data_IF_105600796794
#
_entry.id   IF_105600796794
#
_cell.length_a   1.000
_cell.length_b   1.000
_cell.length_c   1.000
_cell.angle_alpha   90.00
_cell.angle_beta   90.00
_cell.angle_gamma   90.00
#
_symmetry.space_group_name_H-M   'P 1'
#
loop_
_entity.id
_entity.type
_entity.pdbx_description
1 polymer ?
#
# COMPACT_ATOMS: atom_id res chain seq x y z
N UNK A 1 -79.65 45.94 28.55
CA UNK A 1 -79.64 44.56 28.41
C UNK A 1 -79.37 44.37 26.97
N UNK A 2 -78.14 43.85 26.57
CA UNK A 2 -78.42 43.18 25.34
C UNK A 2 -78.49 43.38 23.78
N UNK A 3 -77.99 43.60 22.77
CA UNK A 3 -76.48 42.59 22.20
C UNK A 3 -75.84 43.36 20.99
N UNK A 4 -74.75 43.82 20.70
CA UNK A 4 -74.50 44.47 19.41
C UNK A 4 -73.73 43.00 19.03
N UNK A 5 -74.31 42.37 18.17
CA UNK A 5 -73.88 41.42 16.97
C UNK A 5 -72.72 41.74 15.79
N UNK A 6 -71.47 41.78 15.80
CA UNK A 6 -70.73 41.98 14.47
C UNK A 6 -70.41 40.51 14.20
N UNK A 7 -70.88 40.66 12.93
CA UNK A 7 -70.01 39.63 11.96
C UNK A 7 -68.98 39.55 11.36
N UNK A 8 -68.52 38.24 12.05
CA UNK A 8 -66.71 37.69 11.43
C UNK A 8 -66.89 37.24 10.31
N UNK A 9 -66.27 38.03 8.90
CA UNK A 9 -66.25 37.59 7.60
C UNK A 9 -65.05 36.49 7.69
N UNK A 10 -65.04 35.25 6.95
CA UNK A 10 -63.57 34.56 6.82
C UNK A 10 -63.15 35.01 5.24
N UNK A 11 -61.62 35.59 5.71
CA UNK A 11 -60.85 35.37 4.71
C UNK A 11 -59.27 35.35 4.22
N UNK A 12 -59.01 34.47 5.67
CA UNK A 12 -57.64 34.20 6.13
C UNK A 12 -57.46 32.68 5.69
N UNK A 13 -58.73 31.80 5.16
CA UNK A 13 -58.10 30.36 4.90
C UNK A 13 -56.97 29.82 3.96
N UNK A 14 -57.75 30.63 2.36
CA UNK A 14 -57.05 30.46 1.26
C UNK A 14 -55.47 30.65 0.83
N UNK A 15 -55.04 32.23 1.28
CA UNK A 15 -53.79 32.65 1.24
C UNK A 15 -52.47 31.74 2.20
N UNK A 16 -53.35 30.53 3.52
CA UNK A 16 -52.37 30.24 4.22
C UNK A 16 -51.88 28.33 3.54
N UNK A 17 -53.10 28.48 2.66
CA UNK A 17 -53.14 26.81 1.94
C UNK A 17 -52.46 27.22 0.95
N UNK A 18 -51.85 28.32 0.25
CA UNK A 18 -50.98 28.60 -0.76
C UNK A 18 -49.45 28.90 -0.68
N UNK A 19 -49.49 29.37 0.56
CA UNK A 19 -48.57 29.75 1.36
C UNK A 19 -47.84 28.39 1.73
N UNK A 20 -48.73 27.53 2.36
CA UNK A 20 -48.23 26.10 3.24
C UNK A 20 -47.80 25.00 1.54
N UNK A 21 -48.63 25.52 0.98
CA UNK A 21 -48.70 24.67 -0.73
C UNK A 21 -46.74 25.02 -1.35
N UNK A 22 -47.11 26.40 -1.16
CA UNK A 22 -45.24 26.56 -1.87
C UNK A 22 -44.71 26.57 -1.27
N UNK A 23 -44.21 26.14 0.45
CA UNK A 23 -43.71 25.97 1.23
C UNK A 23 -43.41 24.50 1.28
N UNK A 24 -43.86 23.58 0.91
CA UNK A 24 -44.05 21.94 1.48
C UNK A 24 -43.60 21.75 -0.50
N UNK A 25 -43.80 22.46 -1.45
CA UNK A 25 -43.49 22.36 -2.52
C UNK A 25 -42.03 22.79 -2.71
N UNK A 26 -41.13 23.80 -2.25
CA UNK A 26 -40.11 24.51 -2.46
C UNK A 26 -39.21 23.40 -1.70
N UNK A 27 -39.80 23.10 -0.58
CA UNK A 27 -38.87 21.94 0.70
C UNK A 27 -39.00 20.40 -0.40
N UNK A 28 -40.05 20.15 -1.31
CA UNK A 28 -39.55 18.59 -1.76
C UNK A 28 -38.76 19.50 -2.84
N UNK A 29 -38.92 20.28 -3.96
CA UNK A 29 -37.93 20.42 -4.81
C UNK A 29 -36.67 20.08 -4.80
N UNK A 30 -36.37 21.42 -3.06
CA UNK A 30 -35.01 21.37 -2.59
C UNK A 30 -34.49 19.79 -2.25
N UNK A 31 -35.32 19.05 -2.00
CA UNK A 31 -34.87 17.72 -1.51
C UNK A 31 -34.42 16.72 -2.91
N UNK A 32 -35.37 16.68 -4.02
CA UNK A 32 -35.14 16.42 -5.05
C UNK A 32 -33.84 16.94 -5.65
N UNK A 33 -33.50 18.06 -5.05
CA UNK A 33 -32.22 18.98 -5.79
C UNK A 33 -31.03 18.15 -5.01
N UNK A 34 -31.52 18.08 -3.92
CA UNK A 34 -30.44 17.67 -3.07
C UNK A 34 -29.86 15.94 -3.47
N UNK A 35 -30.91 15.24 -3.47
CA UNK A 35 -30.96 14.11 -3.96
C UNK A 35 -30.06 14.09 -5.65
N UNK A 36 -30.66 14.84 -6.24
CA UNK A 36 -30.14 14.83 -7.53
C UNK A 36 -28.82 14.99 -7.64
N UNK A 37 -28.09 16.15 -7.09
CA UNK A 37 -26.62 16.46 -6.73
C UNK A 37 -25.44 15.83 -5.90
N UNK A 38 -26.33 15.03 -4.84
CA UNK A 38 -25.88 14.25 -3.82
C UNK A 38 -25.75 12.58 -4.11
N UNK A 39 -26.11 12.81 -5.82
CA UNK A 39 -25.81 11.91 -6.63
C UNK A 39 -24.47 12.20 -7.81
N UNK A 40 -23.82 13.14 -7.39
CA UNK A 40 -22.39 13.19 -7.65
C UNK A 40 -21.50 11.78 -7.13
N UNK A 41 -22.06 10.46 -7.20
CA UNK A 41 -21.42 9.52 -7.13
C UNK A 41 -19.81 9.83 -8.08
N UNK A 42 -19.03 10.16 -7.07
CA UNK A 42 -17.58 9.71 -7.67
C UNK A 42 -18.05 7.87 -7.76
N UNK A 43 -17.98 7.69 -8.28
CA UNK A 43 -17.84 6.16 -9.44
C UNK A 43 -16.14 5.71 -8.46
N UNK A 44 -16.26 5.07 -7.88
CA UNK A 44 -14.83 4.19 -7.90
C UNK A 44 -14.86 3.71 -9.09
N UNK A 45 -13.70 4.58 -9.20
CA UNK A 45 -12.94 3.86 -10.60
C UNK A 45 -12.86 2.67 -10.83
N UNK A 46 -13.33 1.73 -11.79
CA UNK A 46 -13.07 0.17 -11.74
C UNK A 46 -11.62 0.24 -11.69
N UNK A 47 -11.22 0.32 -10.79
CA UNK A 47 -9.54 -0.11 -10.44
C UNK A 47 -8.95 -1.65 -11.20
N UNK A 48 -9.97 -2.29 -11.25
CA UNK A 48 -9.86 -3.81 -11.47
C UNK A 48 -9.53 -3.14 -13.29
N UNK A 49 -10.36 -2.40 -14.21
CA UNK A 49 -10.67 -2.69 -15.22
C UNK A 49 -9.62 -1.83 -16.02
N UNK A 50 -8.57 -1.09 -15.40
CA UNK A 50 -7.61 -0.61 -16.18
C UNK A 50 -5.94 -0.48 -15.76
N UNK A 51 -6.07 -2.13 -15.02
CA UNK A 51 -4.81 -1.82 -14.53
C UNK A 51 -3.73 -3.25 -14.14
N UNK A 52 -4.65 -4.81 -14.90
CA UNK A 52 -4.35 -6.17 -14.81
C UNK A 52 -3.15 -5.57 -15.98
N UNK A 53 -3.56 -5.41 -17.18
CA UNK A 53 -2.61 -5.20 -17.92
C UNK A 53 -1.20 -4.87 -18.08
N UNK A 54 -0.59 -4.49 -16.83
CA UNK A 54 0.64 -3.21 -16.66
C UNK A 54 1.49 -3.85 -15.55
N UNK A 55 1.17 -5.03 -15.18
CA UNK A 55 1.52 -5.76 -13.96
C UNK A 55 2.87 -6.20 -14.31
N UNK A 56 3.47 -6.93 -15.98
CA UNK A 56 4.34 -7.48 -15.87
C UNK A 56 5.13 -6.46 -17.26
N UNK A 57 4.69 -5.69 -17.25
CA UNK A 57 5.44 -4.40 -18.75
C UNK A 57 6.49 -4.00 -18.35
N UNK A 58 7.40 -4.08 -17.13
CA UNK A 58 8.40 -3.57 -16.46
C UNK A 58 9.74 -4.96 -17.11
N UNK A 59 9.22 -5.91 -17.45
CA UNK A 59 10.50 -6.37 -18.24
C UNK A 59 11.40 -6.11 -19.16
N UNK A 60 9.98 -4.91 -19.80
CA UNK A 60 10.38 -4.28 -21.42
C UNK A 60 11.41 -3.30 -20.85
N UNK A 61 11.45 -2.47 -19.70
CA UNK A 61 11.34 -1.21 -19.29
C UNK A 61 12.66 -1.48 -18.53
N UNK A 62 12.72 -2.38 -17.34
CA UNK A 62 14.17 -2.90 -16.42
C UNK A 62 13.77 -4.46 -15.96
N UNK A 63 15.75 -4.33 -16.40
CA UNK A 63 16.16 -5.78 -15.90
C UNK A 63 16.51 -5.44 -14.23
N UNK A 64 16.40 -6.38 -13.50
CA UNK A 64 16.74 -7.18 -12.13
C UNK A 64 18.31 -7.19 -12.46
N UNK A 65 19.34 -7.01 -12.10
CA UNK A 65 20.96 -7.04 -12.12
C UNK A 65 21.36 -6.50 -10.72
N UNK A 66 21.06 -6.60 -9.68
CA UNK A 66 21.65 -5.84 -8.22
C UNK A 66 23.17 -6.36 -8.26
N UNK A 67 23.66 -5.43 -7.71
CA UNK A 67 24.58 -5.63 -7.02
C UNK A 67 25.13 -5.89 -5.53
N UNK A 68 25.66 -6.88 -4.98
CA UNK A 68 25.77 -7.82 -3.59
C UNK A 68 26.50 -7.11 -2.76
N UNK A 69 26.75 -6.60 -1.85
CA UNK A 69 27.78 -6.48 -0.99
C UNK A 69 27.65 -6.67 0.74
N UNK A 70 28.62 -7.55 1.46
CA UNK A 70 28.46 -7.62 2.49
C UNK A 70 28.80 -6.95 3.40
N UNK A 71 28.57 -5.98 4.58
CA UNK A 71 28.71 -4.44 5.33
C UNK A 71 28.03 -4.56 7.09
N UNK A 72 28.80 -4.46 7.45
CA UNK A 72 28.71 -4.33 8.98
C UNK A 72 27.88 -5.89 9.82
N UNK A 73 27.72 -6.87 9.41
CA UNK A 73 27.52 -8.33 9.32
C UNK A 73 25.82 -8.56 8.78
N UNK A 74 25.75 -7.45 7.91
CA UNK A 74 24.25 -7.54 7.22
C UNK A 74 24.15 -7.61 5.33
N UNK A 75 23.70 -8.32 4.73
CA UNK A 75 23.44 -8.03 3.11
C UNK A 75 23.03 -6.59 2.73
N UNK A 76 23.88 -6.05 1.84
CA UNK A 76 23.44 -4.58 0.85
C UNK A 76 23.00 -4.72 -0.40
N UNK A 77 22.46 -4.86 -0.59
CA UNK A 77 21.56 -5.11 -1.89
C UNK A 77 21.47 -3.96 -2.53
N UNK A 78 21.80 -3.47 -3.89
CA UNK A 78 21.23 -2.68 -5.06
C UNK A 78 21.35 -2.32 -6.54
N UNK A 79 20.43 -1.30 -7.14
CA UNK A 79 20.93 -1.07 -8.33
C UNK A 79 20.83 0.48 -8.54
N UNK A 80 21.09 0.76 -9.22
CA UNK A 80 21.00 2.00 -9.69
C UNK A 80 20.93 2.07 -11.55
N UNK A 81 19.87 3.33 -11.48
CA UNK A 81 19.49 3.13 -12.52
C UNK A 81 20.12 4.20 -13.58
N UNK A 82 20.49 4.10 -14.79
CA UNK A 82 21.25 5.71 -15.44
C UNK A 82 20.25 6.71 -15.32
N UNK A 83 21.00 8.20 -14.84
CA UNK A 83 20.52 8.83 -14.38
C UNK A 83 19.70 9.08 -13.54
N UNK A 84 20.04 8.65 -12.70
CA UNK A 84 19.36 8.71 -11.07
C UNK A 84 18.99 10.09 -10.45
N UNK A 85 17.42 10.05 -10.21
CA UNK A 85 16.74 11.01 -10.09
C UNK A 85 16.80 11.27 -7.91
N UNK A 86 16.80 10.42 -7.59
CA UNK A 86 16.68 10.32 -6.17
C UNK A 86 16.94 8.72 -5.51
N UNK A 87 17.31 8.54 -4.23
CA UNK A 87 17.71 7.64 -3.55
C UNK A 87 16.44 7.00 -2.87
N UNK A 88 16.73 5.50 -2.83
CA UNK A 88 15.38 5.19 -2.18
C UNK A 88 15.78 3.94 -1.10
N UNK A 89 15.45 4.27 -0.01
CA UNK A 89 16.01 2.98 0.81
C UNK A 89 14.87 1.99 1.24
N UNK A 90 14.74 0.67 0.52
CA UNK A 90 14.17 -0.55 1.43
C UNK A 90 14.13 -1.23 2.13
N UNK A 91 13.09 -1.08 3.29
CA UNK A 91 12.93 -1.91 4.70
C UNK A 91 12.26 -3.14 4.66
N UNK A 92 12.31 -4.23 4.75
CA UNK A 92 11.44 -5.35 4.61
C UNK A 92 10.79 -5.77 5.82
N UNK A 93 9.79 -6.25 5.77
CA UNK A 93 9.05 -6.57 7.12
C UNK A 93 9.34 -7.87 8.32
N UNK A 94 9.16 -8.43 8.82
CA UNK A 94 9.09 -9.72 9.90
C UNK A 94 9.25 -10.36 8.76
N UNK A 95 10.51 -11.61 8.89
CA UNK A 95 10.74 -12.93 8.18
C UNK A 95 11.13 -12.57 6.88
N UNK A 96 11.24 -11.41 6.49
CA UNK A 96 11.93 -10.76 5.20
C UNK A 96 13.93 -10.23 5.13
N UNK A 97 14.17 -9.99 4.21
CA UNK A 97 15.48 -9.69 3.70
C UNK A 97 15.94 -9.07 2.73
N UNK A 98 16.85 -8.24 2.36
CA UNK A 98 16.87 -7.45 1.25
C UNK A 98 17.21 -7.76 -0.10
N UNK A 99 17.37 -9.38 -0.17
CA UNK A 99 17.45 -10.67 -1.09
C UNK A 99 15.71 -10.57 -1.37
N UNK A 100 15.05 -10.52 -1.19
CA UNK A 100 13.41 -10.69 -1.27
C UNK A 100 13.05 -9.28 -2.31
N UNK A 101 13.79 -8.86 -2.56
CA UNK A 101 13.51 -7.59 -3.72
C UNK A 101 13.98 -7.67 -5.14
N UNK A 102 14.59 -8.38 -5.21
CA UNK A 102 15.36 -9.08 -6.04
C UNK A 102 15.05 -10.36 -6.46
N UNK A 103 15.89 -10.17 -8.09
CA UNK A 103 15.71 -11.63 -8.66
C UNK A 103 16.75 -12.59 -8.78
N UNK A 104 16.71 -13.73 -8.36
CA UNK A 104 17.45 -14.63 -8.57
C UNK A 104 18.37 -14.48 -9.91
N UNK A 105 19.89 -13.99 -9.72
CA UNK A 105 20.43 -13.88 -10.77
C UNK A 105 22.15 -14.43 -10.59
N UNK A 106 22.98 -14.23 -11.63
CA UNK A 106 24.64 -14.60 -11.58
C UNK A 106 25.29 -13.53 -10.89
N UNK A 107 24.54 -12.65 -10.33
CA UNK A 107 25.03 -11.36 -9.54
C UNK A 107 24.43 -11.54 -8.05
N UNK A 108 23.16 -12.49 -7.94
CA UNK A 108 22.73 -12.37 -6.60
C UNK A 108 22.20 -13.66 -6.52
N UNK A 109 22.67 -14.96 -6.59
CA UNK A 109 22.52 -16.41 -6.59
C UNK A 109 21.87 -16.85 -5.45
N UNK A 110 21.51 -16.07 -4.68
CA UNK A 110 20.61 -16.44 -3.00
C UNK A 110 19.54 -15.33 -3.24
N UNK A 111 19.17 -14.37 -4.13
CA UNK A 111 17.95 -13.29 -4.42
C UNK A 111 16.62 -14.48 -4.38
N UNK A 112 15.59 -14.15 -3.95
CA UNK A 112 14.26 -14.33 -4.46
C UNK A 112 13.67 -14.12 -5.22
N UNK A 113 13.11 -12.77 -4.81
CA UNK A 113 12.40 -11.86 -5.68
C UNK A 113 10.83 -12.33 -5.38
N UNK A 114 10.31 -12.05 -4.09
CA UNK A 114 8.91 -12.13 -3.61
C UNK A 114 8.19 -11.74 -4.82
N UNK A 115 6.78 -11.50 -4.47
CA UNK A 115 5.96 -10.76 -5.65
C UNK A 115 5.81 -9.17 -5.28
N UNK A 116 5.35 -8.93 -4.03
CA UNK A 116 5.49 -7.36 -4.02
C UNK A 116 6.93 -6.79 -3.60
N UNK A 117 7.59 -7.28 -2.90
CA UNK A 117 8.99 -6.18 -2.81
C UNK A 117 9.53 -6.22 -4.13
N UNK A 118 9.97 -7.35 -5.12
CA UNK A 118 10.30 -7.58 -6.55
C UNK A 118 9.57 -5.61 -7.09
N UNK A 119 8.08 -5.68 -7.16
CA UNK A 119 7.38 -5.44 -7.70
C UNK A 119 7.88 -3.93 -7.57
N UNK A 120 7.72 -4.14 -5.91
CA UNK A 120 8.16 -2.32 -5.62
C UNK A 120 10.16 -1.72 -6.14
N UNK A 121 10.42 -2.70 -6.48
CA UNK A 121 12.31 -2.15 -6.66
C UNK A 121 12.10 -2.32 -8.17
N UNK A 122 10.99 -3.05 -8.44
CA UNK A 122 10.79 -2.50 -10.40
C UNK A 122 10.55 -1.41 -10.24
N UNK A 123 9.04 -1.02 -10.13
CA UNK A 123 8.54 0.58 -10.41
C UNK A 123 9.38 1.65 -9.89
N UNK A 124 10.36 1.34 -8.60
CA UNK A 124 11.62 2.36 -8.43
C UNK A 124 12.29 2.88 -9.70
N UNK A 125 12.97 1.51 -9.69
CA UNK A 125 14.03 1.81 -11.04
C UNK A 125 13.58 1.97 -12.27
N UNK A 126 11.99 2.12 -12.34
CA UNK A 126 11.63 2.27 -14.51
C UNK A 126 11.67 3.62 -13.43
N UNK A 127 11.47 4.39 -12.66
CA UNK A 127 11.04 5.85 -12.70
C UNK A 127 12.11 6.44 -11.62
N UNK A 128 13.30 5.88 -12.05
CA UNK A 128 14.97 6.19 -12.16
C UNK A 128 14.92 6.94 -10.80
N UNK A 129 14.54 5.61 -9.58
CA UNK A 129 15.60 6.10 -8.28
C UNK A 129 16.53 4.67 -7.75
N UNK A 130 17.23 5.01 -7.30
CA UNK A 130 18.61 4.41 -7.22
C UNK A 130 18.11 3.92 -6.01
N UNK A 131 17.92 2.46 -5.99
CA UNK A 131 17.36 1.74 -4.82
C UNK A 131 18.53 0.95 -4.51
N UNK A 132 18.35 0.98 -2.79
CA UNK A 132 19.15 0.07 -1.67
C UNK A 132 18.34 -0.37 -1.06
N UNK A 133 18.53 -1.92 -0.89
CA UNK A 133 17.98 -2.61 0.68
C UNK A 133 18.78 -3.31 1.65
N UNK A 134 18.32 -3.09 2.49
CA UNK A 134 19.63 -4.36 3.87
C UNK A 134 18.82 -4.74 4.52
N UNK A 135 19.18 -5.99 4.72
CA UNK A 135 18.78 -7.01 5.80
C UNK A 135 18.79 -6.24 6.95
N UNK A 136 17.61 -6.89 7.75
CA UNK A 136 17.68 -6.69 9.34
C UNK A 136 18.84 -7.47 10.11
N UNK A 137 19.59 -7.48 11.25
CA UNK A 137 20.02 -8.52 11.68
C UNK A 137 19.36 -9.84 12.51
N UNK A 138 17.93 -9.82 12.13
CA UNK A 138 16.99 -10.85 12.85
C UNK A 138 15.97 -11.08 11.95
N UNK A 139 15.16 -11.91 12.39
CA UNK A 139 13.58 -11.76 12.07
C UNK A 139 12.90 -10.55 11.96
N UNK A 140 13.12 -10.09 12.67
CA UNK A 140 12.62 -8.24 12.68
C UNK A 140 13.54 -7.10 12.82
N UNK A 141 13.03 -6.03 12.44
CA UNK A 141 13.96 -4.64 12.93
C UNK A 141 13.72 -4.40 14.24
N UNK A 142 15.36 -4.03 14.36
CA UNK A 142 15.60 -3.82 15.95
C UNK A 142 15.82 -1.86 15.89
N UNK A 143 15.59 -0.92 16.91
CA UNK A 143 15.49 0.39 17.19
C UNK A 143 16.75 1.02 17.31
N UNK A 144 18.02 0.39 17.96
CA UNK A 144 18.79 0.84 19.06
C UNK A 144 20.27 0.80 17.55
N UNK A 145 21.14 -0.34 18.00
CA UNK A 145 22.47 -0.50 17.09
C UNK A 145 22.46 -0.38 15.89
N UNK A 146 20.79 -0.89 15.60
CA UNK A 146 20.55 -1.04 14.06
C UNK A 146 20.48 0.10 13.39
N UNK A 147 19.73 1.06 13.86
CA UNK A 147 19.60 2.31 13.26
C UNK A 147 20.37 3.30 12.72
N UNK A 148 21.66 3.09 13.86
CA UNK A 148 22.99 3.69 13.69
C UNK A 148 23.61 3.18 12.22
N UNK A 149 24.06 1.81 12.35
CA UNK A 149 24.41 0.89 11.57
C UNK A 149 23.79 0.73 9.73
N UNK A 150 22.83 0.86 9.80
CA UNK A 150 21.33 1.29 8.40
C UNK A 150 21.94 2.61 8.33
N UNK A 151 21.95 3.72 9.43
CA UNK A 151 22.40 5.37 8.54
C UNK A 151 23.80 4.98 8.05
N UNK A 152 24.76 4.34 8.97
CA UNK A 152 25.77 4.50 8.33
C UNK A 152 26.43 4.04 6.98
N UNK A 153 25.76 2.52 6.84
CA UNK A 153 25.56 1.87 5.48
C UNK A 153 24.76 2.95 4.34
N UNK A 154 23.44 3.52 4.33
CA UNK A 154 23.04 4.55 3.09
C UNK A 154 23.79 5.83 3.17
N UNK A 155 24.57 6.15 4.23
CA UNK A 155 25.22 7.42 4.40
C UNK A 155 26.69 7.10 3.38
N UNK A 156 27.22 5.81 3.70
CA UNK A 156 28.61 5.67 3.14
C UNK A 156 28.35 5.33 1.37
N UNK A 157 26.76 4.27 0.92
CA UNK A 157 26.63 4.10 -0.14
C UNK A 157 26.08 5.23 -0.99
N UNK A 158 25.86 6.21 -0.59
CA UNK A 158 25.27 7.59 -1.59
C UNK A 158 26.74 8.43 -1.86
N UNK A 159 27.61 7.84 -0.85
CA UNK A 159 28.88 8.66 -0.83
C UNK A 159 29.91 8.03 -1.92
N UNK A 160 29.79 6.24 -2.11
CA UNK A 160 30.30 5.52 -2.51
C UNK A 160 30.54 5.69 -3.98
N UNK A 161 29.07 6.19 -4.30
CA UNK A 161 28.31 5.93 -5.77
C UNK A 161 27.48 7.59 -6.28
N UNK A 162 28.61 8.59 -5.40
CA UNK A 162 28.26 10.06 -5.87
C UNK A 162 26.45 10.47 -5.82
N UNK A 163 26.15 10.02 -5.04
CA UNK A 163 24.40 10.24 -4.39
C UNK A 163 24.18 11.16 -3.94
N UNK A 164 25.22 12.00 -3.23
CA UNK A 164 25.16 12.92 -2.12
C UNK A 164 23.69 14.14 -2.75
N UNK A 165 23.77 14.49 -3.79
CA UNK A 165 22.85 15.64 -4.23
C UNK A 165 21.76 15.13 -4.65
N UNK A 166 21.23 13.86 -4.10
CA UNK A 166 20.18 13.89 -4.65
C UNK A 166 18.72 13.61 -3.59
N UNK A 167 17.85 13.29 -3.90
CA UNK A 167 16.85 13.43 -2.85
C UNK A 167 17.24 11.86 -1.95
N UNK A 168 17.06 11.95 -0.98
CA UNK A 168 16.70 10.47 -0.17
C UNK A 168 15.41 10.61 0.31
N UNK A 169 14.90 9.33 -0.20
CA UNK A 169 13.28 8.92 0.62
C UNK A 169 13.63 7.37 1.15
N UNK A 170 12.23 7.30 1.64
CA UNK A 170 12.38 5.60 2.36
C UNK A 170 11.09 5.08 2.41
N UNK A 171 11.24 3.84 1.93
CA UNK A 171 9.52 3.04 2.51
C UNK A 171 10.24 1.90 3.18
N UNK A 172 9.49 1.41 4.11
CA UNK A 172 8.90 0.34 5.19
C UNK A 172 8.09 -0.52 5.63
N UNK A 173 8.20 -1.59 5.15
CA UNK A 173 6.56 -2.38 5.69
C UNK A 173 6.53 -2.94 7.02
N UNK A 174 5.24 -2.85 7.68
CA UNK A 174 5.18 -3.76 8.92
C UNK A 174 6.71 -3.13 9.83
N UNK A 175 7.27 -4.57 10.30
CA UNK A 175 8.93 -3.73 11.56
C UNK A 175 9.69 -3.10 10.53
N UNK A 176 9.27 -3.09 9.40
CA UNK A 176 10.95 -2.16 8.61
C UNK A 176 9.84 -0.57 8.54
N UNK A 177 8.50 -0.41 8.60
CA UNK A 177 7.64 0.50 8.50
C UNK A 177 8.10 1.63 9.83
N UNK A 178 7.84 0.70 10.95
CA UNK A 178 8.26 0.98 12.21
C UNK A 178 10.19 1.71 12.77
N UNK A 179 10.36 1.10 11.67
CA UNK A 179 11.98 1.08 11.42
C UNK A 179 11.99 2.13 11.03
N UNK A 180 11.67 2.80 9.63
CA UNK A 180 12.08 3.52 9.02
C UNK A 180 11.65 5.04 9.96
N UNK A 181 10.48 4.57 10.63
CA UNK A 181 9.80 6.04 11.51
C UNK A 181 10.70 6.56 12.24
N UNK A 182 11.92 5.70 13.14
CA UNK A 182 12.83 5.90 14.17
C UNK A 182 14.06 6.18 13.06
N UNK A 183 14.10 5.90 12.27
CA UNK A 183 15.66 5.62 11.38
C UNK A 183 15.41 7.69 10.68
N UNK A 184 14.08 7.97 10.55
CA UNK A 184 13.80 9.54 9.99
C UNK A 184 14.19 10.40 10.95
N UNK A 185 14.44 9.97 12.61
CA UNK A 185 14.89 11.00 13.50
C UNK A 185 16.42 11.49 13.32
N UNK A 186 17.25 10.32 12.62
CA UNK A 186 18.56 10.54 12.81
C UNK A 186 19.28 10.73 11.61
N UNK A 187 18.42 10.07 10.43
CA UNK A 187 19.06 10.46 8.90
C UNK A 187 17.95 11.18 8.30
N UNK A 188 18.02 12.61 7.39
CA UNK A 188 16.58 13.45 6.79
C UNK A 188 16.65 12.12 5.62
N UNK A 189 15.58 12.12 5.59
CA UNK A 189 14.74 12.01 4.25
C UNK A 189 13.90 13.24 3.60
N UNK A 190 13.70 12.97 2.44
CA UNK A 190 12.67 14.20 2.15
C UNK A 190 11.10 13.61 2.11
N UNK A 191 10.70 12.43 2.11
CA UNK A 191 9.99 12.13 2.30
C UNK A 191 9.73 10.35 2.90
N UNK A 192 9.15 9.53 3.97
CA UNK A 192 8.55 8.76 4.21
C UNK A 192 7.58 7.76 3.60
N UNK A 193 7.39 6.46 3.65
CA UNK A 193 6.21 5.78 3.42
C UNK A 193 6.62 4.67 4.16
N UNK A 194 5.48 4.77 5.14
CA UNK A 194 5.22 3.39 6.24
C UNK A 194 4.29 2.69 5.74
N UNK A 195 4.14 1.31 5.55
CA UNK A 195 3.50 0.47 5.09
C UNK A 195 3.20 -0.44 5.68
N UNK A 196 1.94 -1.07 5.94
CA UNK A 196 1.23 -1.41 7.21
C UNK A 196 1.51 -1.46 8.17
N UNK A 197 1.60 0.03 8.62
CA UNK A 197 2.66 0.26 9.66
C UNK A 197 2.21 1.71 10.08
N UNK A 198 2.22 1.84 11.36
CA UNK A 198 1.36 2.93 12.20
C UNK A 198 3.18 3.78 12.85
N UNK A 199 3.94 3.12 12.66
CA UNK A 199 5.19 3.95 13.07
C UNK A 199 5.38 3.86 14.49
N UNK A 200 6.63 4.30 15.09
CA UNK A 200 7.04 4.72 16.52
C UNK A 200 6.87 6.11 17.27
N UNK A 201 5.33 6.88 16.19
CA UNK A 201 5.73 8.08 16.91
C UNK A 201 4.98 8.48 18.61
N UNK A 202 4.74 7.54 19.00
CA UNK A 202 4.82 7.52 20.81
C UNK A 202 5.96 7.57 21.65
N UNK A 203 6.97 7.16 20.66
CA UNK A 203 8.19 6.34 20.95
C UNK A 203 9.58 7.62 20.86
N UNK A 204 9.25 8.75 19.86
CA UNK A 204 10.08 9.88 19.09
C UNK A 204 9.74 10.91 19.30
N UNK A 205 10.70 11.62 19.80
CA UNK A 205 10.70 13.14 19.44
C UNK A 205 10.04 13.31 17.76
N UNK A 206 9.13 13.86 17.64
CA UNK A 206 8.50 14.54 16.27
C UNK A 206 9.27 16.23 16.28
N UNK A 207 10.40 15.97 15.66
CA UNK A 207 10.83 17.46 15.46
C UNK A 207 10.37 18.26 14.27
N UNK A 208 9.99 19.81 14.48
CA UNK A 208 9.19 20.26 13.18
C UNK A 208 10.12 19.97 11.75
N UNK A 209 10.61 19.37 11.60
CA UNK A 209 11.70 18.89 10.31
C UNK A 209 11.77 17.20 10.15
N UNK A 210 10.37 16.93 11.07
CA UNK A 210 10.54 15.23 11.10
C UNK A 210 9.62 15.08 8.88
N UNK A 211 10.40 14.23 8.36
CA UNK A 211 9.75 14.05 7.25
C UNK A 211 8.54 13.83 6.45
N UNK A 212 8.08 14.33 5.61
CA UNK A 212 6.64 14.26 5.84
C UNK A 212 6.03 12.57 5.05
N UNK A 213 4.92 11.79 5.41
CA UNK A 213 5.04 10.38 5.48
C UNK A 213 3.50 9.99 5.24
N UNK A 214 3.49 9.15 4.25
CA UNK A 214 2.35 8.75 3.60
C UNK A 214 2.29 7.10 4.57
N UNK A 215 1.09 6.90 4.82
CA UNK A 215 0.73 5.82 4.99
C UNK A 215 -0.24 4.67 4.27
N UNK A 216 0.25 3.71 4.32
CA UNK A 216 -0.24 2.53 2.95
C UNK A 216 -0.33 1.16 3.92
N UNK A 217 -1.78 1.22 3.91
CA UNK A 217 -2.63 0.02 4.83
C UNK A 217 -3.68 -0.60 4.54
N UNK A 218 -3.96 -1.87 5.19
CA UNK A 218 -5.33 -2.74 4.50
C UNK A 218 -6.02 -1.84 5.80
N UNK A 219 -7.51 -2.14 5.62
CA UNK A 219 -8.18 -1.63 5.84
C UNK A 219 -8.81 -2.31 6.95
N UNK A 220 -8.77 -3.77 6.68
CA UNK A 220 -9.47 -4.86 7.35
C UNK A 220 -8.33 -5.00 8.88
N UNK A 221 -7.22 -4.32 8.87
CA UNK A 221 -6.76 -4.58 9.83
C UNK A 221 -6.99 -3.23 10.67
N UNK A 222 -8.34 -3.71 11.67
CA UNK A 222 -8.52 -2.81 12.00
C UNK A 222 -7.73 -1.68 13.53
N UNK A 223 -6.69 -2.65 13.93
CA UNK A 223 -5.70 -2.44 14.98
C UNK A 223 -4.88 -1.21 14.87
N UNK A 224 -4.37 -1.78 13.12
CA UNK A 224 -3.34 -0.98 12.34
C UNK A 224 -4.23 0.52 11.90
N UNK A 225 -5.51 0.36 11.10
CA UNK A 225 -6.32 1.24 10.52
C UNK A 225 -6.92 2.51 11.81
N UNK A 226 -6.40 1.85 13.10
CA UNK A 226 -6.99 3.10 14.53
C UNK A 226 -5.75 3.62 14.18
N UNK A 227 -4.79 3.13 14.85
CA UNK A 227 -3.49 3.49 14.97
C UNK A 227 -3.03 4.56 14.39
N UNK A 228 -3.32 4.42 12.98
CA UNK A 228 -2.71 5.17 11.74
C UNK A 228 -3.35 6.70 11.82
N UNK A 229 -4.88 6.43 12.15
CA UNK A 229 -5.38 7.64 12.12
C UNK A 229 -5.33 8.38 13.44
N UNK A 230 -4.98 7.62 14.48
CA UNK A 230 -4.43 8.49 15.85
C UNK A 230 -3.09 9.28 15.24
N UNK A 231 -2.21 8.46 14.76
CA UNK A 231 -1.04 9.13 14.56
C UNK A 231 -0.63 10.12 13.57
N UNK A 232 -1.66 9.74 12.92
CA UNK A 232 -1.92 11.06 11.19
C UNK A 232 -2.01 12.52 12.04
N UNK A 233 -2.90 12.07 13.24
CA UNK A 233 -3.66 13.55 13.72
C UNK A 233 -2.38 14.07 14.73
N UNK A 234 -1.46 13.28 15.32
CA UNK A 234 0.00 13.70 15.75
C UNK A 234 0.98 14.13 14.81
N UNK A 235 1.22 13.96 14.03
CA UNK A 235 2.17 14.54 13.24
C UNK A 235 1.80 16.04 12.26
N UNK A 236 0.25 15.72 11.89
CA UNK A 236 -0.32 16.96 11.18
C UNK A 236 -0.35 17.97 12.64
N UNK A 237 -0.26 17.85 13.18
CA UNK A 237 -0.48 18.63 14.73
C UNK A 237 0.93 19.36 14.91
N UNK A 238 2.13 18.80 14.34
CA UNK A 238 3.72 18.77 14.68
C UNK A 238 3.91 19.33 13.30
N UNK A 239 2.69 19.96 12.26
CA UNK A 239 3.00 20.33 11.00
C UNK A 239 3.75 19.70 9.84
N UNK A 240 3.97 18.27 9.80
CA UNK A 240 4.57 17.29 9.30
C UNK A 240 3.12 17.22 8.32
N UNK A 241 3.47 17.22 6.86
CA UNK A 241 2.58 16.90 6.21
C UNK A 241 2.41 14.90 6.06
N UNK A 242 1.29 14.92 5.57
CA UNK A 242 0.67 13.16 5.73
C UNK A 242 -0.40 12.64 5.13
N UNK A 243 -0.12 12.02 4.03
CA UNK A 243 -1.08 11.24 3.12
C UNK A 243 -1.61 9.93 3.65
N UNK A 244 -2.85 9.27 3.17
CA UNK A 244 -3.02 7.83 3.05
C UNK A 244 -3.56 7.10 2.19
N UNK A 245 -2.95 5.42 1.68
CA UNK A 245 -3.76 4.99 0.84
C UNK A 245 -4.13 4.03 1.67
N UNK A 246 -5.53 3.92 1.30
CA UNK A 246 -6.37 2.48 1.87
C UNK A 246 -5.95 1.36 0.74
N UNK A 247 -5.93 0.44 0.87
CA UNK A 247 -5.48 -1.09 -0.30
C UNK A 247 -6.95 -1.72 0.30
N UNK A 248 -7.70 -1.50 -0.62
CA UNK A 248 -9.17 -2.47 -0.54
C UNK A 248 -8.64 -3.92 -1.16
N UNK A 249 -9.16 -4.73 -0.42
CA UNK A 249 -9.49 -5.97 -1.05
C UNK A 249 -10.18 -6.38 -2.33
N UNK A 250 -9.24 -6.99 -3.94
CA UNK A 250 -9.96 -7.21 -5.04
C UNK A 250 -9.85 -8.73 -5.07
N UNK A 251 -10.74 -9.31 -6.13
CA UNK A 251 -10.93 -10.40 -6.20
C UNK A 251 -10.05 -11.14 -7.10
N UNK A 252 -9.86 -12.47 -6.84
CA UNK A 252 -8.75 -13.24 -7.61
C UNK A 252 -9.50 -13.34 -9.09
N UNK A 253 -8.17 -13.48 -9.75
CA UNK A 253 -8.97 -14.11 -11.37
C UNK A 253 -8.02 -15.00 -11.69
N UNK A 254 -8.11 -15.75 -12.89
CA UNK A 254 -7.41 -17.15 -13.47
C UNK A 254 -6.51 -16.95 -13.39
N UNK A 255 -5.83 -15.73 -14.03
CA UNK A 255 -4.39 -15.36 -14.59
C UNK A 255 -3.68 -14.96 -13.57
N UNK A 256 -4.17 -14.35 -12.56
CA UNK A 256 -3.76 -13.25 -10.98
C UNK A 256 -2.57 -13.33 -10.83
N UNK A 257 -2.54 -14.80 -10.52
CA UNK A 257 -0.86 -15.46 -10.25
C UNK A 257 -0.23 -15.46 -10.75
N UNK A 258 -0.20 -15.72 -12.25
CA UNK A 258 0.61 -15.71 -13.31
C UNK A 258 1.48 -14.61 -13.79
N UNK A 259 0.18 -13.66 -13.36
CA UNK A 259 1.05 -11.75 -13.44
C UNK A 259 1.47 -11.69 -12.59
N UNK A 260 1.60 -12.10 -11.56
CA UNK A 260 2.54 -11.41 -10.77
C UNK A 260 3.51 -12.25 -9.95
N UNK A 261 3.22 -13.51 -10.20
CA UNK A 261 4.15 -14.76 -9.66
C UNK A 261 5.17 -14.96 -10.82
N UNK A 262 6.84 -14.52 -11.11
CA UNK A 262 7.56 -15.32 -12.14
C UNK A 262 7.70 -16.72 -11.99
N UNK A 263 7.69 -16.76 -13.47
CA UNK A 263 7.82 -18.48 -13.42
C UNK A 263 6.63 -19.06 -12.71
N UNK A 264 5.79 -18.80 -12.49
CA UNK A 264 4.10 -19.72 -12.50
C UNK A 264 3.69 -19.60 -13.86
N UNK A 265 3.38 -20.28 -14.43
CA UNK A 265 2.47 -21.01 -15.49
C UNK A 265 0.68 -20.69 -15.58
N UNK A 266 0.92 -20.04 -16.22
CA UNK A 266 -0.96 -19.13 -16.65
C UNK A 266 -2.16 -20.86 -16.76
N UNK A 267 -1.34 -21.60 -16.72
CA UNK A 267 -2.71 -22.84 -16.71
C UNK A 267 -2.85 -23.32 -15.42
N UNK A 268 -1.53 -23.44 -14.37
CA UNK A 268 -1.82 -23.86 -12.96
C UNK A 268 -2.01 -22.59 -12.22
N UNK A 269 -2.45 -21.60 -12.54
CA UNK A 269 -2.67 -20.12 -11.83
C UNK A 269 -4.19 -20.54 -12.07
N UNK A 270 -4.69 -20.90 -13.59
CA UNK A 270 -6.43 -21.21 -13.59
C UNK A 270 -6.57 -22.20 -13.14
N UNK A 271 -5.89 -23.65 -12.99
CA UNK A 271 -6.55 -24.33 -11.82
C UNK A 271 -6.51 -24.10 -10.46
N UNK A 272 -5.70 -23.61 -10.22
CA UNK A 272 -5.37 -23.03 -8.57
C UNK A 272 -7.06 -21.97 -8.65
N UNK A 273 -7.02 -20.85 -9.27
CA UNK A 273 -8.36 -20.58 -8.77
C UNK A 273 -9.62 -21.52 -9.11
N UNK A 274 -9.56 -22.43 -9.92
CA UNK A 274 -10.65 -23.42 -9.88
C UNK A 274 -11.02 -24.00 -8.67
N UNK A 275 -9.98 -24.63 -8.32
CA UNK A 275 -9.44 -25.46 -6.68
C UNK A 275 -10.23 -24.23 -5.63
N UNK A 276 -9.53 -23.19 -5.84
CA UNK A 276 -9.63 -22.03 -4.28
C UNK A 276 -11.29 -21.87 -4.68
N UNK A 277 -12.24 -21.53 -6.11
CA UNK A 277 -13.92 -21.92 -6.27
C UNK A 277 -14.12 -22.86 -5.95
N UNK A 278 -13.70 -24.26 -6.08
CA UNK A 278 -14.67 -25.11 -6.01
C UNK A 278 -14.64 -25.49 -4.19
N UNK A 279 -13.50 -25.49 -3.59
CA UNK A 279 -13.22 -25.81 -1.82
C UNK A 279 -13.33 -24.63 -1.39
N UNK A 280 -14.51 -23.41 -2.08
CA UNK A 280 -14.94 -22.19 -1.32
C UNK A 280 -13.89 -21.30 -0.84
N UNK A 281 -12.58 -21.79 -0.93
CA UNK A 281 -11.92 -20.52 -0.35
C UNK A 281 -12.14 -19.01 -1.18
N UNK A 282 -12.54 -18.84 -2.16
CA UNK A 282 -13.22 -17.57 -2.91
C UNK A 282 -14.85 -17.40 -3.41
N UNK A 283 -15.53 -16.44 -2.97
CA UNK A 283 -16.68 -16.49 -3.40
C UNK A 283 -17.04 -16.03 -4.61
N UNK A 284 -18.62 -16.28 -5.40
CA UNK A 284 -18.83 -16.30 -6.38
C UNK A 284 -18.13 -15.02 -7.54
N UNK A 285 -17.64 -14.41 -6.75
CA UNK A 285 -17.06 -13.29 -7.01
C UNK A 285 -15.73 -13.11 -7.48
N UNK A 286 -14.67 -14.04 -7.09
CA UNK A 286 -14.12 -13.87 -6.71
C UNK A 286 -12.93 -13.58 -5.49
N UNK A 287 -13.43 -13.10 -4.65
CA UNK A 287 -13.07 -12.39 -3.14
C UNK A 287 -12.89 -13.61 -2.24
N UNK A 288 -11.76 -13.21 -1.68
CA UNK A 288 -10.79 -14.33 -0.25
C UNK A 288 -11.91 -13.90 0.82
N UNK A 289 -12.21 -15.38 1.30
CA UNK A 289 -13.42 -15.67 2.35
C UNK A 289 -12.50 -15.17 3.58
N UNK A 290 -11.38 -15.99 3.52
CA UNK A 290 -10.41 -15.92 4.83
C UNK A 290 -9.05 -15.34 4.26
N UNK A 291 -8.45 -15.33 5.33
CA UNK A 291 -6.57 -14.62 5.26
C UNK A 291 -5.98 -15.93 4.57
N UNK A 292 -5.11 -15.55 3.32
CA UNK A 292 -4.24 -16.41 2.51
C UNK A 292 -3.60 -17.16 3.73
N UNK A 293 -3.23 -16.78 5.06
CA UNK A 293 -2.27 -17.21 6.26
C UNK A 293 -3.06 -17.95 6.86
N UNK A 294 -4.74 -18.09 6.89
CA UNK A 294 -5.33 -18.86 7.48
C UNK A 294 -6.28 -19.76 6.58
N UNK A 295 -6.37 -19.90 5.51
CA UNK A 295 -7.01 -20.64 4.17
C UNK A 295 -6.16 -21.86 4.46
N UNK A 296 -6.49 -23.14 4.01
CA UNK A 296 -6.48 -24.40 4.10
C UNK A 296 -5.70 -25.17 2.76
N UNK A 297 -5.64 -23.47 1.65
CA UNK A 297 -5.44 -23.96 0.34
C UNK A 297 -3.99 -24.85 -0.15
N UNK A 298 -2.85 -25.07 1.08
CA UNK A 298 -1.82 -25.74 0.90
C UNK A 298 -2.30 -27.30 0.62
N UNK A 299 -2.87 -27.68 1.56
CA UNK A 299 -3.62 -29.16 2.05
C UNK A 299 -4.32 -29.39 0.77
N UNK A 300 -5.83 -28.37 0.22
CA UNK A 300 -6.40 -28.60 -1.19
C UNK A 300 -5.17 -28.69 -1.99
N UNK A 301 -4.28 -28.24 -2.40
CA UNK A 301 -3.41 -28.04 -3.61
C UNK A 301 -2.66 -29.63 -3.67
N UNK A 302 -2.26 -29.86 -2.13
CA UNK A 302 -1.68 -31.58 -2.23
C UNK A 302 -2.49 -32.35 -2.28
N UNK A 303 -3.81 -32.47 -1.83
CA UNK A 303 -5.05 -32.59 -2.40
C UNK A 303 -5.37 -33.23 -3.68
N UNK A 304 -4.91 -32.56 -4.76
CA UNK A 304 -5.58 -32.33 -6.07
C UNK A 304 -4.33 -32.84 -6.86
N UNK A 305 -4.74 -32.95 -8.58
CA UNK A 305 -3.21 -33.22 -9.58
C UNK A 305 -2.18 -32.20 -9.87
N UNK A 306 -2.48 -30.85 -8.76
CA UNK A 306 -1.91 -29.69 -8.94
C UNK A 306 -0.50 -30.06 -8.83
N UNK A 307 0.77 -29.48 -9.66
CA UNK A 307 2.33 -29.88 -9.03
C UNK A 307 2.76 -28.21 -9.22
N UNK A 308 3.86 -27.93 -8.45
CA UNK A 308 4.46 -26.82 -8.41
C UNK A 308 5.92 -27.34 -8.56
N UNK A 309 6.64 -26.89 -9.49
CA UNK A 309 8.08 -27.39 -10.00
C UNK A 309 8.55 -26.72 -8.79
N UNK A 310 8.53 -25.43 -8.14
CA UNK A 310 9.31 -25.24 -6.89
C UNK A 310 8.37 -24.70 -5.95
N UNK A 311 9.12 -25.29 -4.54
CA UNK A 311 8.93 -25.11 -3.27
C UNK A 311 8.67 -24.04 -3.05
N UNK A 312 9.18 -22.63 -3.89
CA UNK A 312 9.37 -21.63 -3.18
C UNK A 312 8.35 -21.00 -3.74
N UNK A 313 7.14 -21.30 -4.85
CA UNK A 313 6.20 -20.65 -5.15
C UNK A 313 4.98 -20.83 -4.45
N UNK A 314 4.84 -21.82 -3.24
CA UNK A 314 4.05 -21.82 -2.65
C UNK A 314 3.84 -21.01 -1.38
N UNK A 315 4.84 -20.01 -1.28
CA UNK A 315 5.41 -18.64 -0.41
C UNK A 315 4.70 -17.62 -1.21
N UNK A 316 5.00 -17.31 -2.71
CA UNK A 316 4.66 -16.46 -3.55
C UNK A 316 2.81 -16.71 -3.48
N UNK A 317 2.79 -17.36 -3.91
CA UNK A 317 0.98 -17.93 -3.85
C UNK A 317 0.61 -17.24 -2.42
N UNK A 318 1.49 -17.56 -1.79
CA UNK A 318 0.46 -17.14 -0.23
C UNK A 318 0.74 -15.72 0.46
N UNK A 319 1.62 -14.94 -0.27
CA UNK A 319 1.77 -13.70 -0.19
C UNK A 319 0.32 -12.91 -0.76
N UNK A 320 0.59 -13.39 -2.41
CA UNK A 320 -0.66 -12.81 -3.29
C UNK A 320 -1.93 -12.98 -2.45
N UNK A 321 -2.38 -14.05 -2.09
CA UNK A 321 -3.74 -14.74 -1.47
C UNK A 321 -4.34 -13.73 -0.21
N UNK A 322 -2.75 -13.26 0.58
CA UNK A 322 -3.23 -12.30 2.09
C UNK A 322 -3.39 -10.68 1.38
N UNK A 323 -2.58 -10.56 0.35
CA UNK A 323 -2.79 -9.20 -0.29
C UNK A 323 -3.89 -8.90 -0.85
N UNK A 324 -4.43 -9.89 -2.00
CA UNK A 324 -6.35 -10.10 -2.47
C UNK A 324 -7.15 -9.89 -1.22
N UNK A 325 -6.91 -10.74 0.04
CA UNK A 325 -7.49 -10.71 1.05
C UNK A 325 -7.48 -8.96 2.16
N UNK A 326 -6.74 -8.25 1.48
CA UNK A 326 -6.39 -6.94 2.02
C UNK A 326 -5.77 -6.92 3.93
N UNK A 327 -5.20 -8.25 4.41
CA UNK A 327 -5.16 -7.84 5.72
C UNK A 327 -3.79 -8.08 5.88
N UNK A 328 -3.00 -6.79 6.42
CA UNK A 328 -1.59 -6.72 7.22
C UNK A 328 -0.35 -7.48 6.06
N UNK A 329 -0.86 -7.07 4.57
CA UNK A 329 0.12 -7.56 3.68
C UNK A 329 1.22 -6.57 2.86
N UNK A 330 2.55 -6.60 2.76
CA UNK A 330 2.95 -5.68 1.89
C UNK A 330 2.34 -5.27 0.40
N UNK A 331 2.55 -4.60 -0.40
CA UNK A 331 1.51 -4.18 -1.22
C UNK A 331 2.63 -3.16 -2.39
N UNK A 332 2.40 -3.78 -3.79
CA UNK A 332 2.98 -3.09 -4.89
C UNK A 332 1.85 -2.02 -5.42
N UNK A 333 0.58 -2.78 -5.48
CA UNK A 333 -0.49 -2.11 -6.20
C UNK A 333 -0.49 -0.78 -5.92
N UNK A 334 -0.64 -0.23 -5.10
CA UNK A 334 -0.28 1.26 -5.36
C UNK A 334 0.99 1.97 -5.05
N UNK A 335 1.86 1.63 -5.96
CA UNK A 335 3.25 2.15 -5.98
C UNK A 335 3.35 3.80 -6.95
N UNK A 336 2.57 3.24 -7.93
CA UNK A 336 2.26 4.63 -8.53
C UNK A 336 1.82 6.26 -7.42
N UNK A 337 1.30 5.81 -7.08
CA UNK A 337 0.77 6.54 -5.65
C UNK A 337 1.78 7.29 -5.12
N UNK A 338 2.53 5.80 -4.52
CA UNK A 338 3.82 6.31 -3.64
C UNK A 338 4.94 6.65 -4.45
N UNK A 339 5.03 6.86 -5.72
CA UNK A 339 6.48 7.37 -6.38
C UNK A 339 5.86 9.10 -6.34
N UNK A 340 4.62 9.18 -6.71
CA UNK A 340 4.00 10.47 -7.15
C UNK A 340 4.30 11.16 -5.41
N UNK A 341 3.94 10.38 -4.52
CA UNK A 341 3.98 11.06 -2.95
C UNK A 341 5.50 11.77 -2.60
N UNK A 342 6.56 10.21 -3.02
CA UNK A 342 8.22 11.04 -3.26
C UNK A 342 8.51 12.19 -4.09
N UNK A 343 7.71 11.58 -5.60
CA UNK A 343 7.94 13.10 -6.16
C UNK A 343 7.64 14.23 -6.12
N UNK A 344 6.18 14.30 -5.13
CA UNK A 344 5.95 15.42 -4.95
C UNK A 344 6.85 16.47 -3.28
N UNK A 345 7.71 15.66 -2.92
CA UNK A 345 8.42 16.15 -1.81
C UNK A 345 9.91 16.02 -2.47
N UNK A 346 10.32 16.16 -3.03
CA UNK A 346 11.86 15.70 -3.77
C UNK A 346 12.73 17.27 -3.78
N UNK A 347 11.98 18.42 -3.62
CA UNK A 347 12.16 19.82 -3.66
C UNK A 347 13.19 20.46 -2.60
#
# INVERSE_FOLDING_TARGET
MWKRGNKSKPYNGLQNRCVAFLVVSLTLFLLVFILMFYNTDQKPDSVLGLRMEKWNCFESLVQLSPTLDFRNGTDVIWQIPDSPKAVLFLAHGCDGRAANFWDKSLNCPNCVGLPEERLIALHALAQKFAVITISSKGRCWAFRKEIIIVKDIITWWVKKNKLEKLPLVALGASSGGYFVSVLATVLKFTSITLMIAEGMFDQIDIKENYPPTLFVHMPKDLFRKQKIAEYMEVLKNKGVDVGEIECMEFPLLPHLLADRIPGLDQSVSTRLFELFRDKGFIDENGYMKNDGRRTHWKEAVRESNIIFPDKQLAHYIQEELNLAFAFHEMTSLHSDRIFKWFESHMR
#
